data_IF_718791480951
#
_entry.id   IF_718791480951
#
_cell.length_a   1.000
_cell.length_b   1.000
_cell.length_c   1.000
_cell.angle_alpha   90.00
_cell.angle_beta   90.00
_cell.angle_gamma   90.00
#
_symmetry.space_group_name_H-M   'P 1'
#
loop_
_entity.id
_entity.type
_entity.pdbx_description
1 polymer ?
#
# COMPACT_ATOMS: atom_id res chain seq x y z
N UNK A 1 -24.75 -26.95 -14.72
CA UNK A 1 -23.59 -25.12 -14.94
C UNK A 1 -24.35 -24.56 -14.02
N UNK A 2 -24.47 -24.26 -12.63
CA UNK A 2 -25.16 -23.19 -11.84
C UNK A 2 -24.41 -21.68 -12.59
N UNK A 3 -25.19 -20.89 -13.02
CA UNK A 3 -24.15 -19.63 -13.13
C UNK A 3 -23.94 -19.41 -11.98
N UNK A 4 -22.77 -18.93 -11.89
CA UNK A 4 -22.94 -17.98 -10.78
C UNK A 4 -22.85 -16.74 -11.31
N UNK A 5 -23.63 -15.97 -10.16
CA UNK A 5 -24.60 -15.01 -10.26
C UNK A 5 -23.17 -13.56 -10.68
N UNK A 6 -23.61 -13.03 -11.68
CA UNK A 6 -22.65 -11.73 -12.28
C UNK A 6 -22.19 -10.92 -10.90
N UNK A 7 -23.42 -11.10 -10.12
CA UNK A 7 -23.61 -10.03 -9.23
C UNK A 7 -22.74 -10.43 -8.12
N UNK A 8 -22.38 -11.47 -7.71
CA UNK A 8 -22.01 -12.00 -6.21
C UNK A 8 -20.14 -12.10 -7.00
N UNK A 9 -20.01 -12.64 -7.94
CA UNK A 9 -18.43 -12.44 -8.52
C UNK A 9 -17.81 -10.52 -8.57
N UNK A 10 -18.89 -9.76 -8.74
CA UNK A 10 -18.65 -7.93 -8.61
C UNK A 10 -18.14 -8.23 -7.43
N UNK A 11 -19.38 -8.06 -6.20
CA UNK A 11 -19.25 -7.96 -4.64
C UNK A 11 -18.39 -8.35 -4.72
N UNK A 12 -17.79 -9.54 -4.50
CA UNK A 12 -16.47 -10.30 -3.83
C UNK A 12 -14.95 -9.55 -4.87
N UNK A 13 -15.03 -9.17 -5.83
CA UNK A 13 -14.05 -8.31 -6.52
C UNK A 13 -13.80 -6.67 -5.76
N UNK A 14 -14.98 -6.30 -5.40
CA UNK A 14 -15.38 -4.76 -5.30
C UNK A 14 -14.69 -4.82 -3.36
N UNK A 15 -15.53 -5.80 -2.72
CA UNK A 15 -14.78 -5.73 -1.60
C UNK A 15 -13.11 -6.65 -1.15
N UNK A 16 -12.40 -6.88 -2.05
CA UNK A 16 -11.32 -7.33 -2.04
C UNK A 16 -10.57 -6.38 -2.66
N UNK A 17 -10.48 -5.36 -3.86
CA UNK A 17 -10.55 -4.15 -4.20
C UNK A 17 -10.80 -3.68 -2.87
N UNK A 18 -11.66 -3.21 -2.08
CA UNK A 18 -11.94 -1.84 -1.33
C UNK A 18 -10.96 -2.43 -0.07
N UNK A 19 -10.95 -3.24 0.15
CA UNK A 19 -9.86 -4.26 1.82
C UNK A 19 -8.58 -4.00 1.04
N UNK A 20 -7.87 -4.59 0.19
CA UNK A 20 -6.45 -4.13 -0.94
C UNK A 20 -5.91 -2.96 -0.67
N UNK A 21 -7.19 -1.90 -1.16
CA UNK A 21 -6.95 -0.48 -1.99
C UNK A 21 -7.08 -0.13 -0.54
N UNK A 22 -8.26 0.49 0.94
CA UNK A 22 -7.93 1.04 1.49
C UNK A 22 -6.47 0.59 2.30
N UNK A 23 -5.92 -0.67 2.50
CA UNK A 23 -4.59 -0.72 3.25
C UNK A 23 -3.52 -0.13 2.67
N UNK A 24 -3.46 -0.59 1.04
CA UNK A 24 -2.32 0.79 -0.15
C UNK A 24 -2.78 2.08 0.41
N UNK A 25 -3.85 2.58 0.50
CA UNK A 25 -3.98 4.08 0.70
C UNK A 25 -3.10 4.50 1.94
N UNK A 26 -3.11 3.69 2.92
CA UNK A 26 -2.74 4.12 4.14
C UNK A 26 -1.33 3.92 4.20
N UNK A 27 -1.02 2.92 3.18
CA UNK A 27 0.16 2.70 3.18
C UNK A 27 0.86 3.80 2.20
N UNK A 28 0.48 4.53 1.42
CA UNK A 28 1.04 5.51 0.43
C UNK A 28 1.03 6.89 1.47
N UNK A 29 -0.45 6.69 1.91
CA UNK A 29 -0.57 7.95 3.31
C UNK A 29 1.08 7.95 3.99
N UNK A 30 1.20 6.92 4.55
CA UNK A 30 2.84 6.97 5.59
C UNK A 30 4.19 7.14 4.54
N UNK A 31 3.89 6.82 3.26
CA UNK A 31 5.21 6.91 2.35
C UNK A 31 5.48 8.26 2.41
N UNK A 32 4.07 9.25 1.49
CA UNK A 32 3.89 10.17 1.55
C UNK A 32 4.47 11.84 2.54
N UNK A 33 3.95 11.03 3.49
CA UNK A 33 3.98 12.03 4.85
C UNK A 33 5.55 11.40 5.76
N UNK A 34 5.97 10.16 5.21
CA UNK A 34 7.52 10.02 6.20
C UNK A 34 8.68 11.14 4.86
N UNK A 35 8.18 10.70 3.55
CA UNK A 35 8.84 11.32 2.67
C UNK A 35 8.75 13.02 2.79
N UNK A 36 7.64 13.53 3.01
CA UNK A 36 7.73 15.09 3.31
C UNK A 36 8.49 15.33 4.52
N UNK A 37 8.30 15.09 5.88
CA UNK A 37 9.44 14.81 6.68
C UNK A 37 10.42 14.91 6.40
N UNK A 38 11.28 13.59 6.02
CA UNK A 38 13.10 13.44 5.73
C UNK A 38 13.17 15.10 4.33
N UNK A 39 12.29 15.41 3.93
CA UNK A 39 13.22 15.95 2.96
C UNK A 39 13.19 17.72 3.04
N UNK A 40 12.23 17.46 4.44
CA UNK A 40 11.58 18.80 5.24
C UNK A 40 12.60 18.89 6.57
N UNK A 41 13.77 18.25 6.52
CA UNK A 41 14.04 17.91 8.21
C UNK A 41 15.33 19.20 8.40
N UNK A 42 15.89 19.60 7.45
CA UNK A 42 16.91 20.79 7.38
C UNK A 42 16.15 22.17 7.45
N UNK A 43 16.28 22.59 8.58
CA UNK A 43 16.17 24.41 9.01
C UNK A 43 17.01 24.97 8.45
N UNK A 44 16.51 26.15 8.20
CA UNK A 44 18.07 27.77 8.34
C UNK A 44 17.51 28.23 9.55
N UNK A 45 18.68 28.22 10.28
CA UNK A 45 18.38 29.05 11.54
C UNK A 45 18.55 31.10 10.90
N UNK A 46 18.74 31.69 11.74
CA UNK A 46 17.94 32.81 11.91
C UNK A 46 19.81 33.90 11.07
N UNK A 47 20.60 32.84 11.43
CA UNK A 47 21.90 33.37 11.02
C UNK A 47 22.36 32.76 9.70
N UNK A 48 21.57 32.04 9.45
CA UNK A 48 21.88 31.60 7.45
C UNK A 48 22.47 30.15 8.36
N UNK A 49 22.61 29.51 8.92
CA UNK A 49 23.39 28.48 9.48
C UNK A 49 21.98 26.88 9.15
N UNK A 50 22.71 25.88 8.55
CA UNK A 50 21.77 24.72 8.16
C UNK A 50 21.85 23.80 9.54
N UNK A 51 20.92 23.80 9.90
CA UNK A 51 20.72 23.12 11.56
C UNK A 51 19.92 21.51 10.55
N UNK A 52 20.15 20.40 10.87
CA UNK A 52 19.69 19.21 10.42
C UNK A 52 18.65 18.50 12.07
N UNK A 53 17.39 18.78 11.88
CA UNK A 53 16.98 17.83 12.44
C UNK A 53 16.86 16.16 12.64
N UNK A 54 17.45 15.95 13.14
CA UNK A 54 17.96 14.06 13.26
C UNK A 54 16.72 13.51 13.62
N UNK A 55 16.01 14.16 14.55
CA UNK A 55 14.59 13.11 15.21
C UNK A 55 13.47 13.61 13.54
N UNK A 56 13.49 14.44 12.73
CA UNK A 56 12.49 14.57 11.77
C UNK A 56 12.82 13.61 10.60
N UNK A 57 14.06 13.45 10.41
CA UNK A 57 14.89 12.64 9.22
C UNK A 57 14.38 11.55 9.49
N UNK A 58 14.62 10.65 10.78
CA UNK A 58 14.63 9.35 11.01
C UNK A 58 13.22 9.34 10.94
N UNK A 59 12.24 9.68 11.66
CA UNK A 59 11.15 9.08 11.99
C UNK A 59 10.67 9.93 10.37
N UNK A 60 10.82 10.66 9.60
CA UNK A 60 10.61 10.36 8.14
C UNK A 60 11.06 9.48 7.77
N UNK A 61 12.12 9.19 7.58
CA UNK A 61 13.02 7.73 6.81
C UNK A 61 11.82 6.65 7.26
N UNK A 62 11.95 6.39 8.77
CA UNK A 62 10.70 4.82 9.32
C UNK A 62 9.72 5.30 8.42
N UNK A 63 8.80 5.92 8.13
CA UNK A 63 7.46 6.56 8.05
C UNK A 63 7.50 5.97 6.64
N UNK A 64 8.57 6.59 5.74
CA UNK A 64 8.83 6.24 4.08
C UNK A 64 8.93 4.87 3.90
N UNK A 65 10.10 4.01 4.72
CA UNK A 65 10.46 3.18 4.58
C UNK A 65 9.03 1.85 4.63
N UNK A 66 8.70 2.07 5.99
CA UNK A 66 7.00 1.52 6.49
C UNK A 66 6.02 1.26 5.30
N UNK A 67 5.66 2.44 4.48
CA UNK A 67 4.91 2.87 3.31
C UNK A 67 5.62 2.26 2.33
N UNK A 68 6.70 2.17 1.88
CA UNK A 68 6.77 1.69 0.66
C UNK A 68 6.95 0.26 0.84
N UNK A 69 7.69 -0.71 1.69
CA UNK A 69 7.23 -1.99 1.98
C UNK A 69 5.74 -2.21 1.93
N UNK A 70 5.15 -1.46 2.76
CA UNK A 70 3.29 -2.24 2.85
C UNK A 70 3.23 -2.14 1.44
N UNK A 71 3.16 -1.17 0.66
CA UNK A 71 2.91 -0.63 -0.30
C UNK A 71 3.38 -1.98 -1.34
N UNK A 72 4.79 -2.28 -1.17
CA UNK A 72 5.47 -3.04 -2.29
C UNK A 72 4.89 -4.35 -2.29
N UNK A 73 4.62 -5.16 -0.78
CA UNK A 73 4.38 -5.71 -0.21
C UNK A 73 2.86 -5.99 -0.58
N UNK A 74 1.76 -5.08 -0.25
CA UNK A 74 0.62 -5.21 -0.83
C UNK A 74 0.05 -5.32 -2.37
N UNK A 75 0.99 -4.84 -3.09
CA UNK A 75 0.53 -5.34 -4.32
C UNK A 75 1.39 -6.84 -4.83
N UNK A 76 2.45 -7.09 -4.30
CA UNK A 76 2.53 -8.60 -4.60
C UNK A 76 1.38 -9.43 -4.08
N UNK A 77 1.15 -9.11 -2.40
CA UNK A 77 0.08 -9.81 -2.10
C UNK A 77 -1.54 -9.57 -3.21
N UNK A 78 -1.68 -8.70 -3.73
CA UNK A 78 -3.16 -8.34 -4.11
C UNK A 78 -2.99 -9.18 -5.89
N UNK A 79 -2.01 -9.34 -6.22
CA UNK A 79 -1.44 -10.15 -7.52
C UNK A 79 -1.41 -11.55 -7.45
N UNK A 80 -0.43 -12.27 -6.13
CA UNK A 80 -1.02 -13.49 -5.75
C UNK A 80 -2.18 -13.87 -5.64
N UNK A 81 -2.90 -12.81 -4.90
CA UNK A 81 -4.55 -13.63 -4.90
C UNK A 81 -5.43 -13.92 -5.99
N UNK A 82 -4.94 -13.01 -6.88
CA UNK A 82 -5.63 -12.63 -7.74
C UNK A 82 -5.65 -14.00 -8.65
N UNK A 83 -4.14 -14.10 -8.77
CA UNK A 83 -3.69 -15.99 -9.88
C UNK A 83 -4.42 -16.91 -8.65
N UNK A 84 -4.31 -16.64 -7.76
CA UNK A 84 -4.72 -18.42 -6.68
C UNK A 84 -6.26 -18.14 -7.01
N UNK A 85 -7.28 -17.00 -6.39
CA UNK A 85 -8.43 -17.25 -7.02
C UNK A 85 -9.01 -17.57 -8.37
N UNK A 86 -8.03 -16.94 -9.53
CA UNK A 86 -8.30 -18.04 -10.65
C UNK A 86 -7.95 -18.92 -11.15
N UNK A 87 -6.75 -19.56 -10.50
CA UNK A 87 -6.72 -21.07 -10.78
C UNK A 87 -7.54 -21.78 -9.98
N UNK A 88 -8.64 -21.40 -8.43
CA UNK A 88 -9.67 -22.44 -8.00
C UNK A 88 -10.61 -22.55 -8.17
N UNK A 89 -10.72 -21.27 -9.43
CA UNK A 89 -12.19 -20.90 -10.30
C UNK A 89 -11.82 -21.69 -11.55
N UNK A 90 -10.86 -22.22 -12.01
CA UNK A 90 -10.58 -22.98 -13.31
C UNK A 90 -10.91 -24.32 -12.52
N UNK A 91 -10.10 -24.73 -11.57
CA UNK A 91 -10.23 -26.09 -11.34
C UNK A 91 -11.26 -26.67 -10.87
N UNK A 92 -12.30 -25.92 -10.60
CA UNK A 92 -13.55 -26.05 -9.79
C UNK A 92 -14.49 -26.68 -11.39
N UNK A 93 -14.10 -25.97 -12.02
CA UNK A 93 -14.72 -25.86 -13.59
C UNK A 93 -14.90 -27.25 -14.55
N UNK A 94 -13.31 -27.98 -14.25
CA UNK A 94 -13.12 -28.55 -15.02
C UNK A 94 -13.30 -29.97 -14.32
N UNK A 95 -13.46 -30.13 -12.79
CA UNK A 95 -13.81 -31.35 -11.91
C UNK A 95 -15.43 -30.94 -11.99
#
# INVERSE_FOLDING_TARGET
>A
MTAVSATDGIAYGLKATLSFGFVLLIALVFAIAGTNMATGSVLYTYDGWEVMQWGRLLVGLALSVVGLVALYGGTFGLLYKVVADGIDRGTRRTA
#
